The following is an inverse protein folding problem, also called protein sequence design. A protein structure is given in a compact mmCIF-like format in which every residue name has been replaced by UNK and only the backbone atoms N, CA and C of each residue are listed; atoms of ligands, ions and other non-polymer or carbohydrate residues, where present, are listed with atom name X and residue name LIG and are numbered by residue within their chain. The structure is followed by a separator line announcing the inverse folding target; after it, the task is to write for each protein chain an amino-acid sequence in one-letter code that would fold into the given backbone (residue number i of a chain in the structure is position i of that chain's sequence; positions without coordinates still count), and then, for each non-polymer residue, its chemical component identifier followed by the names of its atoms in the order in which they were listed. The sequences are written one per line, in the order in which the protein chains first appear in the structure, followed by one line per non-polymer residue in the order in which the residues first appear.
data_IF_468616090214
#
_entry.id   IF_468616090214
#
_cell.length_a   1.000
_cell.length_b   1.000
_cell.length_c   1.000
_cell.angle_alpha   90.00
_cell.angle_beta   90.00
_cell.angle_gamma   90.00
#
_symmetry.space_group_name_H-M   'P 1'
#
loop_
_entity.id
_entity.type
_entity.pdbx_description
1 polymer ?
#
# COMPACT_ATOMS: atom_id res chain seq x y z
N UNK A 1 -2.90 44.03 26.81
CA UNK A 1 -1.41 44.99 27.47
C UNK A 1 -0.22 44.44 27.22
N UNK A 2 0.84 45.54 26.83
CA UNK A 2 2.03 45.06 25.90
C UNK A 2 3.00 44.45 27.12
N UNK A 3 4.13 43.54 26.80
CA UNK A 3 5.25 43.76 27.06
C UNK A 3 6.34 42.39 26.60
N UNK A 4 7.04 42.66 25.70
CA UNK A 4 8.42 43.25 25.32
C UNK A 4 9.46 42.15 25.79
N UNK A 5 10.42 41.41 25.22
CA UNK A 5 11.32 41.22 24.79
C UNK A 5 13.11 41.20 25.91
N UNK A 6 13.87 40.28 25.48
CA UNK A 6 15.65 41.17 25.30
C UNK A 6 15.83 39.58 24.41
N UNK A 7 16.76 39.31 23.29
CA UNK A 7 18.23 39.92 23.47
C UNK A 7 19.21 39.12 23.86
N UNK A 8 20.06 38.70 23.34
CA UNK A 8 21.56 38.69 23.61
C UNK A 8 22.23 38.27 22.45
N UNK A 9 23.13 38.30 21.66
CA UNK A 9 24.16 37.95 20.99
C UNK A 9 25.38 37.57 21.01
N UNK A 10 25.95 36.56 20.00
CA UNK A 10 27.08 35.84 20.93
C UNK A 10 28.23 35.46 20.00
N UNK A 11 28.84 35.67 19.30
CA UNK A 11 30.07 35.23 18.66
C UNK A 11 30.96 34.75 18.92
N UNK A 12 31.70 33.89 18.41
CA UNK A 12 32.65 33.29 18.91
C UNK A 12 33.49 32.63 17.71
N UNK A 13 34.49 33.55 16.52
CA UNK A 13 35.15 32.40 15.56
C UNK A 13 36.04 32.03 16.25
N UNK A 14 36.85 30.94 15.88
CA UNK A 14 38.49 30.59 15.93
C UNK A 14 38.83 29.89 14.64
N UNK A 15 39.41 30.44 13.93
CA UNK A 15 40.15 30.02 12.19
C UNK A 15 40.84 29.18 12.72
N UNK A 16 41.28 27.78 11.52
CA UNK A 16 42.65 27.59 11.14
C UNK A 16 42.01 26.84 9.54
N UNK A 17 42.49 27.42 8.81
CA UNK A 17 42.47 27.22 7.43
C UNK A 17 43.95 26.41 7.56
N UNK A 18 43.78 25.30 6.30
CA UNK A 18 45.14 25.01 5.69
C UNK A 18 44.64 23.27 5.56
N UNK A 19 44.31 23.16 4.21
CA UNK A 19 44.84 21.45 3.41
C UNK A 19 43.86 21.28 2.38
N UNK A 20 44.70 22.06 1.32
CA UNK A 20 43.92 21.56 -0.23
C UNK A 20 43.65 20.02 -0.51
N UNK A 21 42.66 19.49 -0.91
CA UNK A 21 42.59 18.07 -1.58
C UNK A 21 41.46 18.06 -2.88
N UNK A 22 41.49 18.04 -3.59
CA UNK A 22 41.57 17.85 -5.19
C UNK A 22 39.94 17.15 -5.93
N UNK A 23 39.40 17.34 -6.66
CA UNK A 23 38.79 16.22 -7.21
C UNK A 23 37.70 16.65 -7.19
N UNK A 24 36.63 17.12 -8.04
CA UNK A 24 35.24 16.76 -8.57
C UNK A 24 34.97 15.39 -8.47
N UNK A 25 33.69 15.22 -7.85
CA UNK A 25 32.15 14.08 -8.88
C UNK A 25 31.23 14.59 -8.15
N UNK A 26 30.47 15.14 -9.46
CA UNK A 26 28.98 16.27 -8.62
C UNK A 26 28.21 14.41 -9.14
N UNK A 27 28.04 14.09 -7.66
CA UNK A 27 27.39 12.65 -7.20
C UNK A 27 26.22 12.85 -7.82
N UNK A 28 25.53 12.45 -9.26
CA UNK A 28 23.93 12.11 -9.36
C UNK A 28 23.27 12.33 -8.45
N UNK A 29 22.31 13.49 -8.72
CA UNK A 29 21.05 13.48 -7.84
C UNK A 29 20.06 12.30 -8.45
N UNK A 30 19.43 11.97 -7.91
CA UNK A 30 17.94 11.40 -8.36
C UNK A 30 18.21 10.62 -9.55
N UNK A 31 18.53 9.16 -9.00
CA UNK A 31 18.06 7.78 -9.91
C UNK A 31 18.21 6.25 -9.54
N UNK A 32 18.20 6.54 -7.87
CA UNK A 32 18.07 5.17 -7.82
C UNK A 32 16.40 4.93 -7.61
N UNK A 33 15.58 4.89 -8.75
CA UNK A 33 14.18 4.11 -9.19
C UNK A 33 14.96 2.65 -8.93
N UNK A 34 14.34 2.15 -7.16
CA UNK A 34 14.69 0.70 -7.10
C UNK A 34 13.82 0.10 -8.15
N UNK A 35 14.61 -0.61 -9.09
CA UNK A 35 14.27 -1.95 -9.75
C UNK A 35 12.83 -2.47 -9.56
N UNK A 36 11.79 -1.54 -9.90
CA UNK A 36 10.45 -2.60 -9.96
C UNK A 36 10.89 -3.37 -10.93
N UNK A 37 11.09 -4.49 -10.92
CA UNK A 37 11.34 -5.75 -11.50
C UNK A 37 10.20 -6.22 -12.15
N UNK A 38 10.36 -6.01 -13.34
CA UNK A 38 8.81 -6.44 -14.10
C UNK A 38 8.37 -7.62 -13.99
N UNK A 39 7.52 -7.96 -13.45
CA UNK A 39 7.25 -9.05 -12.48
C UNK A 39 5.65 -9.01 -13.21
N UNK A 40 5.79 -10.04 -14.14
CA UNK A 40 4.49 -10.92 -14.23
C UNK A 40 4.14 -11.06 -13.02
N UNK A 41 2.84 -10.62 -12.75
CA UNK A 41 2.18 -10.55 -11.27
C UNK A 41 2.82 -12.48 -10.60
N UNK A 42 3.11 -12.75 -9.89
CA UNK A 42 3.33 -14.14 -9.61
C UNK A 42 2.01 -14.40 -9.08
N UNK A 43 1.70 -15.37 -9.71
CA UNK A 43 0.37 -16.04 -9.55
C UNK A 43 0.76 -17.29 -8.63
N UNK A 44 0.08 -16.62 -7.77
CA UNK A 44 -0.08 -17.50 -6.33
C UNK A 44 -0.79 -19.13 -6.32
N UNK A 45 0.06 -20.04 -6.49
CA UNK A 45 -0.23 -21.52 -6.36
C UNK A 45 -0.26 -21.91 -4.80
N UNK A 46 -0.66 -21.02 -3.82
CA UNK A 46 -1.40 -21.49 -2.49
C UNK A 46 -2.25 -20.17 -2.14
N UNK A 47 -2.55 -20.53 -1.13
CA UNK A 47 -3.71 -19.96 -0.37
C UNK A 47 -2.99 -18.95 0.20
N UNK A 48 -3.68 -17.69 -0.14
CA UNK A 48 -2.33 -16.16 0.63
C UNK A 48 -3.63 -15.43 1.60
N UNK A 49 -3.37 -14.29 1.91
CA UNK A 49 -3.85 -12.63 2.39
C UNK A 49 -3.69 -11.64 1.82
N UNK A 50 -3.76 -11.18 1.69
CA UNK A 50 -3.73 -9.59 0.68
C UNK A 50 -4.22 -8.19 2.48
N UNK A 51 -3.47 -7.83 2.65
CA UNK A 51 -3.18 -6.71 3.70
C UNK A 51 -4.21 -5.08 2.96
N UNK A 52 -4.61 -4.73 2.98
CA UNK A 52 -5.87 -3.59 2.44
C UNK A 52 -5.89 -3.19 3.50
N UNK A 53 -5.01 -2.84 4.76
CA UNK A 53 -5.49 -2.18 5.93
C UNK A 53 -4.34 -1.27 6.65
N UNK A 54 -3.75 -0.71 5.52
CA UNK A 54 -2.54 0.24 5.64
C UNK A 54 -3.29 1.50 5.91
N UNK A 55 -2.91 2.62 6.05
CA UNK A 55 -3.39 3.74 6.65
C UNK A 55 -3.62 4.57 4.83
N UNK A 56 -3.14 4.32 3.86
CA UNK A 56 -3.99 4.31 2.42
C UNK A 56 -5.03 4.15 1.93
N UNK A 57 -5.07 2.94 2.39
CA UNK A 57 -6.30 2.11 2.05
C UNK A 57 -7.48 2.45 2.53
N UNK A 58 -7.02 2.94 4.27
CA UNK A 58 -8.35 3.58 5.02
C UNK A 58 -9.03 5.14 4.23
N UNK A 59 -8.22 5.61 3.71
CA UNK A 59 -8.15 6.92 3.09
C UNK A 59 -8.92 6.47 1.70
N UNK A 60 -9.27 6.07 1.03
CA UNK A 60 -9.65 5.36 -0.58
C UNK A 60 -9.81 3.72 -0.91
N UNK A 61 -11.11 4.37 -0.68
CA UNK A 61 -12.28 2.98 -1.37
C UNK A 61 -11.70 2.38 -2.31
N UNK A 62 -11.72 3.15 -3.49
CA UNK A 62 -11.42 3.16 -4.94
C UNK A 62 -9.86 2.45 -5.02
N UNK A 63 -8.83 2.53 -4.28
CA UNK A 63 -7.51 1.57 -3.68
C UNK A 63 -7.90 0.44 -3.63
N UNK A 64 -8.34 0.34 -2.32
CA UNK A 64 -9.04 -0.91 -2.03
C UNK A 64 -9.12 -1.88 -2.98
N UNK A 65 -10.57 -1.61 -3.75
CA UNK A 65 -11.24 -2.39 -4.98
C UNK A 65 -10.20 -2.67 -5.47
N UNK A 66 -9.14 -1.36 -6.15
CA UNK A 66 -8.34 -1.98 -7.27
C UNK A 66 -6.96 -3.06 -6.53
N UNK A 67 -6.40 -3.28 -5.73
CA UNK A 67 -5.76 -3.85 -5.23
C UNK A 67 -6.66 -5.17 -4.44
N UNK A 68 -6.97 -5.42 -4.27
CA UNK A 68 -8.48 -6.62 -4.38
C UNK A 68 -8.36 -7.56 -5.67
N UNK A 69 -8.67 -6.33 -6.83
CA UNK A 69 -8.92 -6.97 -7.66
C UNK A 69 -7.70 -7.57 -8.17
N UNK A 70 -6.16 -7.26 -8.17
CA UNK A 70 -4.82 -7.34 -8.38
C UNK A 70 -4.61 -8.42 -7.77
N UNK A 71 -4.70 -8.44 -6.49
CA UNK A 71 -4.79 -9.77 -5.32
C UNK A 71 -5.60 -11.06 -6.10
N UNK A 72 -6.97 -10.95 -6.80
CA UNK A 72 -7.51 -11.97 -7.31
C UNK A 72 -6.66 -12.51 -8.43
N UNK A 73 -6.21 -11.51 -9.27
CA UNK A 73 -5.50 -12.05 -10.85
C UNK A 73 -4.23 -12.52 -10.34
N UNK A 74 -4.06 -12.09 -9.59
CA UNK A 74 -2.23 -12.91 -8.75
C UNK A 74 -2.83 -13.78 -7.79
N UNK A 75 -3.95 -14.83 -8.12
CA UNK A 75 -4.78 -15.99 -7.52
C UNK A 75 -5.11 -17.10 -8.23
N UNK A 76 -4.15 -18.43 -8.39
CA UNK A 76 -4.36 -19.65 -9.61
C UNK A 76 -5.78 -19.84 -9.38
N UNK A 77 -5.91 -20.14 -10.36
CA UNK A 77 -7.60 -21.30 -10.13
C UNK A 77 -7.19 -22.44 -8.98
N UNK A 78 -8.70 -22.88 -8.15
CA UNK A 78 -8.33 -23.60 -7.25
C UNK A 78 -7.59 -23.17 -5.73
N UNK A 79 -7.35 -21.79 -5.99
CA UNK A 79 -6.75 -21.64 -4.91
C UNK A 79 -7.63 -20.42 -4.37
N UNK A 80 -7.62 -19.45 -2.87
CA UNK A 80 -8.45 -18.56 -2.09
C UNK A 80 -7.17 -17.31 -1.89
N UNK A 81 -7.64 -16.31 -1.74
CA UNK A 81 -7.02 -14.74 -1.34
C UNK A 81 -8.05 -14.68 -0.40
N UNK A 82 -7.50 -13.91 0.70
CA UNK A 82 -8.50 -13.37 1.75
C UNK A 82 -7.97 -11.85 1.73
N UNK A 83 -9.07 -11.35 1.08
CA UNK A 83 -8.69 -10.04 1.35
C UNK A 83 -9.33 -9.03 2.76
N UNK A 84 -8.13 -8.52 3.20
CA UNK A 84 -7.96 -8.46 4.67
C UNK A 84 -8.32 -6.24 4.42
N UNK A 85 -9.38 -5.82 5.08
CA UNK A 85 -9.52 -4.74 4.77
C UNK A 85 -9.90 -3.71 6.05
N UNK A 86 -9.79 -2.20 5.78
CA UNK A 86 -9.40 -1.88 6.76
C UNK A 86 -11.15 -1.32 7.31
N UNK A 87 -10.97 -1.10 8.62
CA UNK A 87 -12.05 -0.97 9.13
C UNK A 87 -13.35 0.55 9.05
N UNK A 88 -12.23 1.17 8.86
CA UNK A 88 -12.91 2.79 8.58
C UNK A 88 -13.72 2.76 7.51
N UNK A 89 -13.94 1.61 6.28
CA UNK A 89 -14.91 1.45 5.16
C UNK A 89 -15.63 0.75 5.35
N UNK A 90 -16.32 -0.03 6.69
CA UNK A 90 -17.39 -0.92 7.27
C UNK A 90 -17.13 -2.00 6.17
N UNK A 91 -18.49 -2.68 6.46
CA UNK A 91 -18.69 -4.00 5.90
C UNK A 91 -18.57 -3.87 4.49
N UNK A 92 -17.20 -5.19 4.09
CA UNK A 92 -17.22 -5.32 2.59
C UNK A 92 -18.27 -5.43 1.70
N UNK A 93 -19.16 -5.87 2.07
CA UNK A 93 -20.92 -5.95 1.61
C UNK A 93 -20.74 -4.61 1.01
N UNK A 94 -20.87 -3.67 1.26
CA UNK A 94 -21.56 -2.33 0.99
C UNK A 94 -20.73 -1.59 -0.37
N UNK A 95 -19.55 -2.14 -0.31
CA UNK A 95 -18.23 -1.52 -1.34
C UNK A 95 -17.56 -2.12 -1.89
N UNK A 96 -17.07 -3.52 -1.69
CA UNK A 96 -16.16 -4.12 -2.60
C UNK A 96 -16.74 -5.54 -3.24
N UNK A 97 -17.85 -5.85 -2.24
CA UNK A 97 -19.03 -7.27 -3.29
C UNK A 97 -18.97 -6.71 -4.54
N UNK A 98 -20.27 -5.44 -4.48
CA UNK A 98 -20.80 -5.33 -5.91
C UNK A 98 -19.22 -4.86 -7.20
N UNK A 99 -18.08 -4.73 -6.85
CA UNK A 99 -16.97 -4.47 -7.48
C UNK A 99 -16.40 -5.59 -7.97
N UNK A 100 -16.38 -6.67 -7.09
CA UNK A 100 -16.06 -8.11 -7.30
C UNK A 100 -16.95 -9.24 -8.39
N UNK A 101 -18.29 -8.73 -8.03
CA UNK A 101 -19.60 -8.85 -9.15
C UNK A 101 -19.40 -8.82 -10.37
N UNK A 102 -18.98 -7.13 -10.56
CA UNK A 102 -19.10 -6.37 -11.91
C UNK A 102 -17.98 -7.20 -12.86
N UNK A 103 -16.67 -7.21 -11.93
CA UNK A 103 -15.43 -7.85 -12.47
C UNK A 103 -15.46 -9.56 -13.15
N UNK A 104 -16.58 -10.03 -11.42
CA UNK A 104 -16.30 -12.01 -12.07
C UNK A 104 -17.40 -11.50 -13.71
N UNK A 105 -18.54 -10.56 -13.68
CA UNK A 105 -19.72 -10.52 -14.82
C UNK A 105 -18.77 -9.81 -16.12
N UNK A 106 -17.80 -9.78 -15.87
CA UNK A 106 -16.54 -8.94 -17.00
C UNK A 106 -15.65 -10.33 -17.40
N UNK A 107 -15.36 -10.98 -16.41
CA UNK A 107 -14.25 -11.69 -16.64
C UNK A 107 -14.70 -12.91 -17.74
N UNK A 108 -14.13 -13.31 -18.87
CA UNK A 108 -14.29 -14.28 -19.74
C UNK A 108 -13.98 -15.71 -18.61
N UNK A 109 -13.29 -15.73 -18.07
CA UNK A 109 -12.55 -17.02 -17.02
C UNK A 109 -11.71 -16.47 -15.91
N UNK A 110 -11.11 -16.72 -14.66
CA UNK A 110 -11.76 -18.05 -14.21
C UNK A 110 -12.67 -17.04 -13.20
N UNK A 111 -13.93 -17.86 -12.78
CA UNK A 111 -15.30 -17.81 -11.92
C UNK A 111 -14.73 -17.97 -10.22
N UNK A 112 -15.43 -16.32 -9.81
CA UNK A 112 -15.26 -16.18 -8.17
C UNK A 112 -16.03 -16.40 -7.51
N UNK A 113 -16.27 -17.14 -6.25
CA UNK A 113 -17.14 -17.41 -5.02
C UNK A 113 -16.62 -16.24 -4.11
N UNK A 114 -16.88 -16.09 -3.58
CA UNK A 114 -16.49 -14.64 -1.92
C UNK A 114 -17.76 -14.98 -1.03
N UNK A 115 -17.18 -15.09 0.02
CA UNK A 115 -17.68 -14.96 1.49
C UNK A 115 -17.07 -14.22 2.89
N UNK A 116 -18.05 -13.44 3.37
CA UNK A 116 -17.50 -12.98 4.59
C UNK A 116 -17.05 -14.31 6.06
N UNK A 117 -15.60 -13.75 6.28
CA UNK A 117 -15.12 -14.83 7.25
C UNK A 117 -15.02 -14.10 8.22
N UNK A 118 -14.52 -13.45 8.91
CA UNK A 118 -14.24 -13.05 9.94
C UNK A 118 -13.92 -11.28 10.17
N UNK A 119 -14.18 -10.49 11.33
CA UNK A 119 -13.90 -9.27 11.58
C UNK A 119 -12.15 -9.59 12.99
N UNK A 120 -11.14 -8.63 12.37
CA UNK A 120 -10.32 -8.92 12.68
C UNK A 120 -10.42 -7.92 14.20
N UNK A 121 -9.17 -8.44 14.82
CA UNK A 121 -9.03 -7.45 16.61
C UNK A 121 -8.92 -6.17 16.47
N UNK A 122 -8.37 -5.66 15.03
CA UNK A 122 -8.03 -4.35 14.60
C UNK A 122 -9.66 -3.55 14.43
N UNK A 123 -10.33 -4.39 14.09
CA UNK A 123 -11.81 -3.83 13.55
C UNK A 123 -11.81 -4.55 11.72
N UNK A 124 -10.86 -4.33 10.74
CA UNK A 124 -10.73 -5.05 9.89
C UNK A 124 -11.45 -6.12 9.74
N UNK A 125 -12.08 -5.86 8.43
CA UNK A 125 -13.11 -7.21 7.91
C UNK A 125 -12.37 -8.13 6.48
N UNK A 126 -12.69 -9.33 6.87
CA UNK A 126 -12.06 -10.50 6.10
C UNK A 126 -13.01 -11.06 5.15
N UNK A 127 -12.91 -10.74 3.32
CA UNK A 127 -13.47 -10.98 2.52
C UNK A 127 -12.77 -12.32 1.88
N UNK A 128 -13.07 -14.30 1.91
CA UNK A 128 -12.42 -14.82 1.28
C UNK A 128 -13.03 -14.82 -0.39
N UNK A 129 -12.11 -14.76 -1.46
CA UNK A 129 -12.54 -14.65 -2.52
C UNK A 129 -11.91 -16.21 -3.06
N UNK A 130 -12.44 -17.16 -3.80
CA UNK A 130 -12.24 -18.48 -4.41
C UNK A 130 -12.18 -18.43 -5.74
N UNK A 131 -11.04 -18.64 -6.50
CA UNK A 131 -11.21 -18.57 -8.03
C UNK A 131 -10.79 -20.40 -8.47
N UNK A 132 -11.72 -20.35 -9.21
CA UNK A 132 -12.44 -21.36 -10.05
C UNK A 132 -12.10 -21.76 -11.46
#
# INVERSE_FOLDING_TARGET
MSNAQQRASGTGTRTTDDGSGEAVDDGPDDAAGEDREPITRRVHENSWSANLEEPRHAEDPDLVVAEAIDAVEATAAGYHVNLVTHADHGHPEDYLWPELSTYDDAAETPSLEWRYVDQCGCGGHVTRVQVS
#
